data_IF_827394043947
#
_entry.id   IF_827394043947
#
_cell.length_a   1.000
_cell.length_b   1.000
_cell.length_c   1.000
_cell.angle_alpha   90.00
_cell.angle_beta   90.00
_cell.angle_gamma   90.00
#
_symmetry.space_group_name_H-M   'P 1'
#
loop_
_entity.id
_entity.type
_entity.pdbx_description
1 polymer ?
#
# COMPACT_ATOMS: atom_id res chain seq x y z
N UNK A 1 36.73 62.00 -36.68
CA UNK A 1 36.22 60.98 -37.29
C UNK A 1 36.47 59.42 -36.87
N UNK A 2 35.96 58.04 -36.64
CA UNK A 2 34.64 58.21 -36.31
C UNK A 2 34.06 56.72 -36.11
N UNK A 3 33.88 56.30 -34.97
CA UNK A 3 32.65 55.53 -34.56
C UNK A 3 33.12 54.48 -33.64
N UNK A 4 33.41 54.26 -32.39
CA UNK A 4 33.21 53.73 -31.49
C UNK A 4 32.30 52.32 -31.83
N UNK A 5 32.50 50.97 -31.87
CA UNK A 5 31.26 49.90 -31.88
C UNK A 5 31.75 49.20 -30.54
N UNK A 6 31.03 49.67 -29.55
CA UNK A 6 30.67 48.71 -28.63
C UNK A 6 29.46 47.58 -28.90
N UNK A 7 29.80 46.97 -29.13
CA UNK A 7 29.08 45.21 -29.09
C UNK A 7 28.36 45.18 -28.03
N UNK A 8 26.97 45.46 -28.54
CA UNK A 8 25.90 45.28 -27.41
C UNK A 8 25.94 44.18 -27.08
N UNK A 9 26.13 44.33 -25.36
CA UNK A 9 25.29 42.88 -25.06
C UNK A 9 23.90 42.39 -25.10
N UNK A 10 24.28 41.50 -25.67
CA UNK A 10 22.69 40.79 -26.34
C UNK A 10 22.42 40.90 -24.91
N UNK A 11 22.05 41.33 -23.82
CA UNK A 11 21.09 40.90 -22.53
C UNK A 11 20.12 39.79 -23.10
N UNK A 12 20.29 38.41 -23.31
CA UNK A 12 19.54 37.23 -23.49
C UNK A 12 18.37 37.39 -22.64
N UNK A 13 16.95 37.49 -23.25
CA UNK A 13 15.86 37.72 -22.71
C UNK A 13 16.08 36.01 -21.92
N UNK A 14 15.49 36.26 -20.57
CA UNK A 14 16.83 35.10 -19.83
C UNK A 14 15.20 33.95 -20.77
N UNK A 15 15.98 32.72 -20.70
CA UNK A 15 15.67 31.04 -21.36
C UNK A 15 14.26 30.65 -20.13
N UNK A 16 13.09 31.04 -20.79
CA UNK A 16 11.83 30.57 -19.32
C UNK A 16 11.67 29.05 -19.12
N UNK A 17 11.95 28.64 -18.64
CA UNK A 17 10.81 27.50 -17.99
C UNK A 17 9.76 27.43 -18.11
N UNK A 18 8.93 26.81 -18.96
CA UNK A 18 6.97 26.70 -18.51
C UNK A 18 6.90 25.30 -18.22
N UNK A 19 6.65 25.55 -17.13
CA UNK A 19 5.85 23.78 -16.69
C UNK A 19 4.36 24.33 -17.42
N UNK A 20 3.83 23.07 -18.19
CA UNK A 20 2.87 22.72 -18.64
C UNK A 20 1.31 22.46 -17.67
N UNK A 21 1.89 21.43 -16.60
CA UNK A 21 1.11 20.88 -15.90
C UNK A 21 2.29 20.09 -14.81
N UNK A 22 1.98 19.97 -13.67
CA UNK A 22 2.54 18.84 -12.68
C UNK A 22 1.85 18.14 -11.95
N UNK A 23 2.55 16.87 -12.53
CA UNK A 23 2.24 15.13 -12.22
C UNK A 23 2.59 14.75 -11.47
N UNK A 24 1.36 14.40 -10.11
CA UNK A 24 1.85 14.14 -8.67
C UNK A 24 1.53 12.49 -9.04
N UNK A 25 2.27 11.53 -8.59
CA UNK A 25 2.41 10.36 -8.39
C UNK A 25 2.09 9.95 -6.79
N UNK A 26 1.06 9.34 -6.70
CA UNK A 26 1.34 8.71 -5.14
C UNK A 26 0.34 7.25 -5.33
N UNK A 27 0.96 6.03 -4.94
CA UNK A 27 0.74 4.65 -5.02
C UNK A 27 0.25 4.31 -6.38
N UNK A 28 0.41 4.13 -7.48
CA UNK A 28 0.27 4.61 -9.27
C UNK A 28 -0.51 4.82 -9.40
N UNK A 29 -1.55 6.17 -8.56
CA UNK A 29 -2.34 7.03 -9.05
C UNK A 29 -1.46 8.35 -9.42
N UNK A 30 -2.03 8.92 -10.72
CA UNK A 30 -1.26 10.14 -10.92
C UNK A 30 -2.90 11.57 -10.65
N UNK A 31 -2.10 11.84 -9.85
CA UNK A 31 -2.75 13.80 -9.89
C UNK A 31 -2.10 14.95 -10.38
N UNK A 32 -3.21 15.82 -11.23
CA UNK A 32 -2.52 16.74 -12.05
C UNK A 32 -2.57 18.23 -10.66
N UNK A 33 -1.60 18.54 -10.67
CA UNK A 33 -1.78 20.58 -10.68
C UNK A 33 -1.76 21.34 -11.32
N UNK A 34 -1.54 22.78 -11.35
CA UNK A 34 -1.97 23.48 -12.50
C UNK A 34 -0.29 23.85 -12.41
N UNK A 35 0.11 24.00 -13.95
CA UNK A 35 1.59 24.57 -14.84
C UNK A 35 1.89 25.71 -14.47
N UNK A 36 3.23 26.10 -14.43
CA UNK A 36 3.78 27.78 -13.84
C UNK A 36 4.99 28.03 -14.78
N UNK A 37 4.89 29.31 -14.78
CA UNK A 37 5.84 29.97 -15.54
C UNK A 37 7.32 29.96 -13.80
N UNK A 38 8.29 29.56 -14.38
CA UNK A 38 9.70 29.67 -13.55
C UNK A 38 10.89 30.16 -13.91
N UNK A 39 11.16 31.37 -13.48
CA UNK A 39 13.08 31.84 -13.85
C UNK A 39 13.70 30.71 -13.52
N UNK A 40 14.85 30.60 -14.63
CA UNK A 40 15.65 29.44 -14.38
C UNK A 40 16.88 29.85 -12.83
N UNK A 41 16.75 28.62 -12.41
CA UNK A 41 17.71 28.49 -10.92
C UNK A 41 16.39 27.24 -10.54
N UNK A 42 16.30 28.08 -8.87
CA UNK A 42 15.47 27.48 -8.00
C UNK A 42 14.39 27.61 -7.96
N UNK A 43 13.15 26.86 -7.74
CA UNK A 43 11.70 27.53 -7.23
C UNK A 43 11.28 26.13 -6.29
N UNK A 44 10.40 26.85 -5.71
CA UNK A 44 9.37 25.75 -4.67
C UNK A 44 7.88 25.66 -5.32
N UNK A 45 7.54 24.17 -4.87
CA UNK A 45 6.68 23.96 -5.34
C UNK A 45 6.06 23.51 -3.80
N UNK A 46 4.65 23.77 -4.03
CA UNK A 46 3.55 23.41 -3.06
C UNK A 46 2.85 21.76 -2.94
N UNK A 47 2.65 20.97 -2.65
CA UNK A 47 2.12 19.67 -2.95
C UNK A 47 0.91 19.58 -0.99
N UNK A 48 -0.27 19.87 -1.53
CA UNK A 48 -0.93 19.64 0.12
C UNK A 48 -1.34 18.15 -0.50
N UNK A 49 -0.96 17.43 0.90
CA UNK A 49 -1.29 15.53 0.50
C UNK A 49 -2.36 15.36 1.89
N UNK A 50 -3.10 14.49 1.65
CA UNK A 50 -4.43 14.70 2.56
C UNK A 50 -5.06 13.24 2.68
N UNK A 51 -4.85 12.53 3.93
CA UNK A 51 -5.20 11.34 4.22
C UNK A 51 -6.79 11.30 4.68
N UNK A 52 -7.44 11.14 3.23
CA UNK A 52 -8.65 11.47 3.65
C UNK A 52 -9.34 9.97 3.93
N UNK A 53 -10.35 9.99 5.01
CA UNK A 53 -11.34 8.52 5.43
C UNK A 53 -12.55 8.61 4.41
N UNK A 54 -12.37 7.51 3.94
CA UNK A 54 -13.55 7.60 3.21
C UNK A 54 -14.67 6.99 4.27
N UNK A 55 -15.61 7.01 4.22
CA UNK A 55 -17.09 7.14 5.40
C UNK A 55 -17.46 5.61 5.21
N UNK A 56 -17.03 4.89 5.71
CA UNK A 56 -17.17 3.51 5.68
C UNK A 56 -17.34 3.46 7.36
N UNK A 57 -17.92 4.21 8.20
CA UNK A 57 -18.20 4.60 9.72
C UNK A 57 -19.21 3.11 9.90
N UNK A 58 -19.49 2.35 9.21
CA UNK A 58 -19.82 1.40 9.68
C UNK A 58 -18.90 -0.03 9.94
N UNK A 59 -17.52 0.33 9.41
CA UNK A 59 -16.85 -1.14 10.06
C UNK A 59 -16.05 -0.92 11.17
N UNK A 60 -16.46 -0.02 11.95
CA UNK A 60 -15.73 0.73 13.30
C UNK A 60 -15.51 -0.51 14.19
N UNK A 61 -13.93 -0.92 13.99
CA UNK A 61 -13.25 -1.55 15.17
C UNK A 61 -11.29 -1.44 15.07
N UNK A 62 -11.10 -1.01 13.40
CA UNK A 62 -9.69 -0.87 13.51
C UNK A 62 -9.63 0.48 13.50
N UNK A 63 -8.14 0.94 14.65
CA UNK A 63 -7.39 2.27 13.93
C UNK A 63 -6.87 2.15 12.58
N UNK A 64 -7.57 2.42 11.65
CA UNK A 64 -6.67 2.20 10.60
C UNK A 64 -5.16 2.75 10.88
N UNK A 65 -4.17 2.54 9.80
CA UNK A 65 -2.79 2.69 9.75
C UNK A 65 -2.38 4.36 9.23
N UNK A 66 -1.64 5.23 9.81
CA UNK A 66 -1.64 6.20 8.95
C UNK A 66 -0.87 6.12 7.75
N UNK A 67 -0.68 7.01 7.11
CA UNK A 67 -0.46 6.93 5.54
C UNK A 67 1.01 7.53 5.90
N UNK A 68 2.22 6.77 5.17
CA UNK A 68 3.61 6.82 5.61
C UNK A 68 3.87 7.72 4.47
N UNK A 69 4.74 8.86 4.13
CA UNK A 69 5.32 8.89 2.60
C UNK A 69 6.61 9.18 2.95
N UNK A 70 7.36 8.11 2.34
CA UNK A 70 8.89 7.29 2.61
C UNK A 70 9.91 8.62 1.42
N UNK A 71 9.48 8.84 0.52
CA UNK A 71 10.28 9.74 -0.79
C UNK A 71 9.57 10.24 -1.23
N UNK A 72 10.15 11.30 -2.04
CA UNK A 72 9.30 12.26 -3.02
C UNK A 72 10.87 12.30 -3.62
N UNK A 73 10.20 11.93 -5.38
CA UNK A 73 11.46 12.27 -6.05
C UNK A 73 10.80 13.53 -7.28
N UNK A 74 11.65 13.76 -7.89
CA UNK A 74 11.35 14.71 -8.73
C UNK A 74 11.76 14.28 -10.09
N UNK A 75 11.10 14.11 -11.56
CA UNK A 75 11.93 13.55 -12.62
C UNK A 75 12.35 14.46 -13.84
N UNK A 76 13.35 13.67 -13.91
CA UNK A 76 14.17 14.37 -15.19
C UNK A 76 13.75 15.82 -16.13
N UNK A 77 14.20 16.76 -16.86
CA UNK A 77 15.23 17.31 -16.25
C UNK A 77 15.41 17.90 -15.45
N UNK A 78 14.08 18.00 -14.54
CA UNK A 78 14.59 18.68 -12.97
C UNK A 78 15.36 18.48 -12.19
N UNK A 79 15.62 18.87 -10.67
CA UNK A 79 16.46 18.31 -9.77
C UNK A 79 15.93 18.24 -8.45
N UNK A 80 15.68 17.42 -7.83
CA UNK A 80 15.06 17.46 -6.25
C UNK A 80 16.29 18.63 -5.65
N UNK A 81 16.10 19.16 -4.91
CA UNK A 81 16.80 20.23 -3.89
C UNK A 81 16.98 19.86 -2.78
N UNK A 82 15.36 20.12 -1.95
CA UNK A 82 15.12 19.01 -0.66
C UNK A 82 13.83 19.85 -0.81
N UNK A 83 13.13 18.98 0.38
CA UNK A 83 11.80 18.42 1.29
C UNK A 83 11.45 18.82 2.23
N UNK A 84 10.07 19.37 2.36
CA UNK A 84 10.18 20.05 3.80
C UNK A 84 8.24 19.85 3.96
N UNK A 85 7.83 18.87 4.74
CA UNK A 85 8.65 18.33 5.98
C UNK A 85 9.75 17.03 5.39
N UNK A 86 10.61 17.09 5.95
CA UNK A 86 11.39 15.72 5.86
C UNK A 86 11.16 14.74 5.89
N UNK A 87 11.15 13.53 5.04
CA UNK A 87 10.70 12.46 4.61
C UNK A 87 11.54 11.32 5.62
N UNK A 88 11.03 10.39 6.25
CA UNK A 88 9.59 9.85 5.61
C UNK A 88 8.61 10.87 7.12
N UNK A 89 7.50 11.04 6.61
CA UNK A 89 6.14 11.41 6.96
C UNK A 89 5.09 10.79 7.19
N UNK A 90 4.72 10.57 8.48
CA UNK A 90 3.67 9.91 8.53
C UNK A 90 2.27 10.64 8.62
N UNK A 91 1.24 10.45 8.23
CA UNK A 91 0.08 11.39 7.82
C UNK A 91 -1.34 10.67 8.71
N UNK A 92 -1.89 11.21 9.82
CA UNK A 92 -3.10 10.46 10.56
C UNK A 92 -4.36 10.46 9.42
N UNK A 93 -5.00 9.31 9.86
CA UNK A 93 -5.97 9.57 9.52
C UNK A 93 -7.49 11.04 9.63
N UNK A 94 -7.74 11.61 8.58
CA UNK A 94 -8.09 12.71 8.42
C UNK A 94 -7.71 13.54 8.50
N UNK A 95 -6.06 13.58 8.57
CA UNK A 95 -4.80 15.18 8.79
C UNK A 95 -4.84 14.95 7.28
N UNK A 96 -3.68 16.62 7.57
CA UNK A 96 -2.98 16.68 5.96
C UNK A 96 -2.06 17.83 5.98
N UNK A 97 -1.15 17.64 5.34
CA UNK A 97 0.54 18.12 5.37
C UNK A 97 0.79 18.38 4.09
N UNK A 98 1.20 19.65 3.78
CA UNK A 98 2.36 20.77 2.84
C UNK A 98 3.21 20.17 2.64
N UNK A 99 3.40 19.48 1.29
CA UNK A 99 5.01 19.43 1.21
C UNK A 99 5.45 20.84 0.08
N UNK A 100 6.77 21.12 0.73
CA UNK A 100 7.03 22.31 0.02
C UNK A 100 8.56 21.57 -0.67
N UNK A 101 8.24 21.41 -1.90
CA UNK A 101 9.88 20.48 -2.82
C UNK A 101 10.36 21.46 -3.38
N UNK A 102 11.88 21.87 -3.13
CA UNK A 102 12.58 22.61 -3.58
C UNK A 102 13.03 22.21 -4.67
N UNK A 103 12.76 22.80 -5.95
CA UNK A 103 13.60 22.16 -7.58
C UNK A 103 14.41 23.11 -8.33
N UNK A 104 15.55 22.22 -8.50
CA UNK A 104 16.13 23.06 -9.72
C UNK A 104 15.48 23.17 -10.99
N UNK A 105 15.39 24.06 -11.77
CA UNK A 105 15.39 24.03 -12.90
C UNK A 105 16.13 23.64 -14.20
N UNK A 106 16.24 23.38 -15.12
CA UNK A 106 17.19 22.85 -16.50
C UNK A 106 17.82 24.39 -16.88
N UNK A 107 18.93 24.13 -17.52
CA UNK A 107 19.80 24.89 -17.72
C UNK A 107 19.72 25.49 -19.43
N UNK A 108 18.09 25.36 -19.63
CA UNK A 108 17.96 25.55 -20.92
C UNK A 108 16.29 26.13 -20.97
N UNK A 109 15.85 25.91 -22.17
CA UNK A 109 14.73 26.66 -21.84
C UNK A 109 13.89 25.23 -22.02
N UNK A 110 13.03 25.18 -21.26
CA UNK A 110 12.09 23.98 -21.12
C UNK A 110 10.52 24.74 -21.36
N UNK A 111 9.65 23.71 -21.72
CA UNK A 111 8.17 23.57 -22.26
C UNK A 111 7.94 22.53 -21.64
N UNK A 112 7.25 21.71 -20.96
CA UNK A 112 6.74 20.25 -20.35
C UNK A 112 6.33 20.48 -19.24
N UNK A 113 5.70 18.96 -19.06
CA UNK A 113 5.30 18.30 -17.15
C UNK A 113 6.29 18.36 -16.58
N UNK A 114 6.40 18.49 -15.00
CA UNK A 114 6.90 18.64 -14.14
C UNK A 114 6.05 17.15 -13.77
N UNK A 115 7.00 15.97 -13.22
CA UNK A 115 6.81 15.05 -12.75
C UNK A 115 7.08 14.54 -11.35
N UNK A 116 5.78 14.48 -10.21
CA UNK A 116 6.38 14.26 -8.83
C UNK A 116 6.10 13.20 -8.15
N UNK A 117 7.24 12.06 -7.39
CA UNK A 117 6.17 10.95 -7.22
C UNK A 117 6.59 10.85 -6.05
N UNK A 118 5.51 10.32 -5.10
CA UNK A 118 5.81 10.02 -3.74
C UNK A 118 5.87 8.65 -3.31
N UNK A 119 6.78 8.40 -2.78
CA UNK A 119 7.46 6.86 -2.42
C UNK A 119 6.48 6.67 -1.22
N UNK A 120 5.49 5.34 -1.25
CA UNK A 120 5.36 4.56 0.15
C UNK A 120 6.65 3.68 0.64
N UNK A 121 6.84 3.50 2.24
CA UNK A 121 7.60 2.55 2.24
C UNK A 121 7.68 1.43 1.39
N UNK A 122 8.61 0.81 1.45
CA UNK A 122 8.53 -0.99 1.31
C UNK A 122 7.80 -2.13 2.34
N UNK A 123 6.73 -2.08 1.74
CA UNK A 123 5.95 -3.01 3.02
C UNK A 123 6.94 -4.42 2.89
N UNK A 124 7.46 -4.86 3.98
CA UNK A 124 8.10 -6.13 3.89
C UNK A 124 7.71 -7.31 3.70
N UNK A 125 7.62 -7.85 2.50
CA UNK A 125 6.94 -9.11 2.32
C UNK A 125 7.45 -10.22 2.68
N UNK A 126 6.81 -11.37 2.84
CA UNK A 126 6.91 -13.24 2.95
C UNK A 126 6.44 -13.95 2.08
N UNK A 127 7.53 -14.78 1.22
CA UNK A 127 7.03 -16.09 0.47
C UNK A 127 6.06 -16.61 1.59
N UNK A 128 4.58 -16.75 1.24
CA UNK A 128 3.40 -17.77 1.67
C UNK A 128 3.17 -19.20 0.84
N UNK A 129 3.83 -20.34 1.09
CA UNK A 129 3.40 -21.24 0.85
C UNK A 129 2.98 -22.70 1.13
N UNK A 130 1.53 -22.68 1.30
CA UNK A 130 0.73 -23.68 2.24
C UNK A 130 0.31 -24.36 0.86
N UNK A 131 1.02 -25.89 0.66
CA UNK A 131 0.86 -27.01 -0.14
C UNK A 131 -0.96 -27.54 0.35
N UNK A 132 -1.12 -27.31 1.37
CA UNK A 132 -2.57 -28.28 1.65
C UNK A 132 -2.52 -27.68 2.94
N UNK A 133 -3.90 -27.66 3.24
CA UNK A 133 -4.25 -27.44 5.19
C UNK A 133 -5.10 -28.68 5.15
N UNK A 134 -4.81 -29.07 6.47
CA UNK A 134 -5.61 -30.15 7.23
C UNK A 134 -6.19 -29.61 8.27
N UNK A 135 -7.66 -30.07 8.15
CA UNK A 135 -8.42 -30.35 9.47
C UNK A 135 -8.25 -31.64 10.06
N UNK A 136 -7.98 -31.52 11.09
CA UNK A 136 -7.97 -32.59 12.70
C UNK A 136 -9.26 -32.04 13.25
N UNK A 137 -10.17 -32.94 13.06
CA UNK A 137 -11.31 -33.14 14.05
C UNK A 137 -11.14 -34.09 14.75
N UNK A 138 -12.46 -34.72 15.76
CA UNK A 138 -12.69 -35.90 16.33
C UNK A 138 -13.05 -37.23 15.59
N UNK A 139 -13.18 -36.96 14.54
CA UNK A 139 -13.02 -38.16 13.53
C UNK A 139 -11.86 -38.31 12.82
N UNK A 140 -10.83 -37.38 12.78
CA UNK A 140 -9.70 -38.32 11.85
C UNK A 140 -9.32 -36.37 11.25
N UNK A 141 -7.88 -36.83 10.63
CA UNK A 141 -7.45 -35.42 9.91
C UNK A 141 -7.98 -35.69 8.04
N UNK A 142 -8.33 -34.75 7.61
CA UNK A 142 -8.57 -35.08 6.33
C UNK A 142 -8.40 -33.22 5.45
N UNK A 143 -7.83 -33.54 4.34
CA UNK A 143 -7.37 -32.66 3.28
C UNK A 143 -8.33 -31.79 2.91
N UNK A 144 -8.36 -30.01 3.41
CA UNK A 144 -9.61 -28.83 3.00
C UNK A 144 -9.00 -29.58 1.42
N UNK A 145 -10.19 -28.84 0.60
CA UNK A 145 -10.37 -28.75 -1.34
C UNK A 145 -10.21 -27.26 -1.35
N UNK A 146 -9.39 -27.49 -2.32
CA UNK A 146 -8.72 -26.33 -3.21
C UNK A 146 -8.02 -25.37 -2.35
N UNK A 147 -7.39 -25.57 -1.58
CA UNK A 147 -6.92 -24.48 -0.33
C UNK A 147 -5.24 -24.20 -0.51
N UNK A 148 -4.96 -24.67 -1.62
CA UNK A 148 -3.53 -24.48 -1.66
C UNK A 148 -3.09 -22.85 -1.85
N UNK A 149 -2.17 -22.34 -1.34
CA UNK A 149 -1.65 -20.84 -0.83
C UNK A 149 -0.38 -20.79 -1.62
N UNK A 150 -0.15 -20.09 -2.40
CA UNK A 150 1.15 -19.40 -2.82
C UNK A 150 0.98 -17.84 -3.19
N UNK A 151 1.46 -17.31 -2.37
CA UNK A 151 1.62 -15.77 -2.35
C UNK A 151 2.66 -14.94 -1.94
N UNK A 152 3.28 -14.06 -2.51
CA UNK A 152 3.96 -12.83 -1.40
C UNK A 152 2.96 -12.17 -0.58
N UNK A 153 3.03 -12.05 0.78
CA UNK A 153 2.35 -11.31 1.09
C UNK A 153 2.81 -10.30 2.78
N UNK A 154 2.50 -8.88 3.19
CA UNK A 154 2.59 -8.44 3.98
C UNK A 154 3.34 -8.71 5.51
N UNK A 155 4.50 -9.13 5.81
CA UNK A 155 4.54 -9.28 7.39
C UNK A 155 3.97 -9.26 8.36
N UNK A 156 3.05 -10.33 8.77
CA UNK A 156 2.11 -9.90 9.77
C UNK A 156 0.67 -9.90 9.52
N UNK A 157 0.55 -9.84 8.72
CA UNK A 157 -0.80 -9.58 7.94
C UNK A 157 -1.78 -10.95 8.00
N UNK A 158 -2.69 -10.60 7.86
CA UNK A 158 -3.98 -11.29 7.99
C UNK A 158 -4.63 -11.97 7.07
N UNK A 159 -4.88 -13.59 6.26
CA UNK A 159 -5.27 -13.97 5.47
C UNK A 159 -6.44 -14.59 5.48
N UNK A 160 -7.52 -14.98 4.56
CA UNK A 160 -8.49 -15.45 4.66
C UNK A 160 -8.53 -16.91 4.34
N UNK A 161 -9.03 -17.94 4.68
CA UNK A 161 -8.66 -19.50 4.18
C UNK A 161 -10.26 -19.91 4.58
N UNK A 162 -10.93 -20.07 3.36
CA UNK A 162 -11.93 -20.31 3.24
C UNK A 162 -11.96 -21.93 3.35
N UNK A 163 -12.79 -22.86 3.93
CA UNK A 163 -13.10 -24.22 4.00
C UNK A 163 -14.03 -25.24 4.25
N UNK A 164 -13.82 -26.13 3.64
CA UNK A 164 -15.06 -26.63 3.30
C UNK A 164 -15.37 -27.93 4.69
N UNK A 165 -15.67 -27.56 5.42
CA UNK A 165 -15.86 -28.49 6.78
C UNK A 165 -16.97 -30.53 6.19
N UNK A 166 -17.40 -30.16 5.64
CA UNK A 166 -18.28 -31.85 5.08
C UNK A 166 -17.52 -32.58 5.62
N UNK A 167 -16.32 -32.50 4.78
CA UNK A 167 -15.02 -33.71 5.17
C UNK A 167 -14.91 -34.10 6.54
N UNK A 168 -14.96 -33.13 7.42
CA UNK A 168 -14.43 -33.28 9.07
C UNK A 168 -15.56 -33.74 9.65
N UNK A 169 -16.95 -33.21 9.22
CA UNK A 169 -17.92 -32.59 10.39
C UNK A 169 -19.40 -33.44 9.37
N UNK A 170 -20.30 -33.76 10.56
CA UNK A 170 -21.58 -33.98 10.22
C UNK A 170 -22.84 -32.65 10.76
N UNK A 171 -23.81 -33.42 9.63
CA UNK A 171 -25.45 -32.75 10.29
C UNK A 171 -25.36 -32.19 11.68
N UNK A 172 -25.40 -30.90 12.39
CA UNK A 172 -25.74 -31.22 13.34
C UNK A 172 -24.67 -30.87 14.63
N UNK A 173 -23.41 -31.32 14.00
CA UNK A 173 -21.87 -30.98 15.02
C UNK A 173 -22.03 -29.52 15.66
N UNK A 174 -21.05 -29.37 16.11
CA UNK A 174 -21.06 -28.36 16.90
C UNK A 174 -18.98 -27.71 16.45
N UNK A 175 -18.82 -26.87 16.30
CA UNK A 175 -17.43 -26.07 16.55
C UNK A 175 -16.89 -25.35 17.46
N UNK A 176 -16.60 -25.30 18.86
CA UNK A 176 -16.80 -24.44 20.02
C UNK A 176 -14.96 -24.03 20.03
N UNK A 177 -14.11 -24.66 19.60
CA UNK A 177 -13.34 -23.82 19.29
C UNK A 177 -12.08 -24.37 18.05
N UNK A 178 -11.02 -23.47 17.40
CA UNK A 178 -10.72 -23.58 16.31
C UNK A 178 -8.81 -23.34 16.97
N UNK A 179 -7.77 -24.17 16.85
CA UNK A 179 -6.65 -24.12 17.11
C UNK A 179 -5.83 -24.00 15.63
N UNK A 180 -4.70 -23.01 15.17
CA UNK A 180 -3.83 -23.77 14.33
C UNK A 180 -2.81 -24.12 14.73
N UNK A 181 -1.91 -24.75 14.01
CA UNK A 181 -0.39 -25.15 14.65
C UNK A 181 0.34 -24.00 13.96
N UNK A 182 1.35 -23.26 14.81
CA UNK A 182 2.44 -22.35 14.72
C UNK A 182 3.39 -22.61 13.56
N UNK A 183 3.65 -22.03 12.53
CA UNK A 183 3.76 -20.11 13.52
C UNK A 183 2.14 -19.41 13.49
N UNK A 184 1.60 -20.08 12.92
CA UNK A 184 -0.15 -18.63 12.39
C UNK A 184 -0.64 -19.10 13.64
N UNK A 185 -1.59 -18.00 13.90
CA UNK A 185 -2.00 -17.96 14.80
C UNK A 185 -4.03 -17.25 14.79
N UNK A 186 -4.60 -17.63 14.71
CA UNK A 186 -6.53 -17.77 14.75
C UNK A 186 -6.62 -15.48 14.99
N UNK A 187 -7.15 -15.19 13.94
CA UNK A 187 -7.22 -13.75 13.97
C UNK A 187 -9.05 -13.75 14.63
N UNK A 188 -9.55 -14.66 13.57
CA UNK A 188 -11.31 -14.73 13.63
C UNK A 188 -11.76 -15.64 13.04
N UNK A 189 -13.39 -16.51 13.24
CA UNK A 189 -14.13 -17.23 12.07
C UNK A 189 -14.97 -16.46 11.36
N UNK A 190 -15.09 -16.45 10.66
CA UNK A 190 -16.91 -16.36 10.22
C UNK A 190 -17.35 -17.63 9.67
N UNK A 191 -18.66 -18.15 9.91
CA UNK A 191 -19.01 -17.75 11.58
C UNK A 191 -18.07 -17.61 12.53
N UNK A 192 -19.05 -16.78 13.49
CA UNK A 192 -17.72 -16.81 14.56
C UNK A 192 -18.26 -18.07 15.38
N UNK A 193 -17.10 -18.45 16.15
CA UNK A 193 -17.03 -19.71 17.34
C UNK A 193 -18.93 -19.22 18.70
N UNK A 194 -19.24 -20.61 18.84
CA UNK A 194 -19.08 -21.73 18.00
C UNK A 194 -20.19 -21.62 16.99
N UNK A 195 -19.41 -22.77 15.73
CA UNK A 195 -19.96 -22.83 14.33
C UNK A 195 -20.90 -24.18 14.46
N UNK A 196 -21.99 -23.76 14.41
CA UNK A 196 -22.97 -25.43 14.35
C UNK A 196 -22.93 -25.56 12.96
N UNK A 197 -23.01 -26.72 12.39
CA UNK A 197 -23.85 -26.94 11.08
C UNK A 197 -24.78 -27.36 11.33
N UNK A 198 -25.74 -26.07 10.79
CA UNK A 198 -27.33 -26.16 10.34
C UNK A 198 -28.17 -26.17 8.98
N UNK A 199 -27.04 -26.31 8.51
CA UNK A 199 -27.33 -26.28 6.97
C UNK A 199 -26.43 -27.97 6.51
N UNK A 200 -27.48 -28.55 5.43
CA UNK A 200 -26.61 -29.65 5.23
C UNK A 200 -26.33 -29.44 3.27
N UNK A 201 -26.56 -27.96 3.08
CA UNK A 201 -26.34 -27.85 1.74
C UNK A 201 -24.94 -26.94 2.07
N UNK A 202 -24.85 -26.32 2.79
CA UNK A 202 -23.41 -25.14 3.36
C UNK A 202 -22.68 -25.64 4.61
N UNK A 203 -21.70 -26.17 4.26
CA UNK A 203 -20.41 -26.45 5.47
C UNK A 203 -19.25 -25.18 5.07
N UNK A 204 -19.30 -23.88 4.75
CA UNK A 204 -18.23 -23.20 4.79
C UNK A 204 -17.52 -22.47 5.52
N UNK A 205 -16.80 -22.65 6.36
CA UNK A 205 -16.27 -21.97 6.95
C UNK A 205 -14.75 -20.48 6.96
N UNK A 206 -14.85 -19.61 7.39
CA UNK A 206 -13.69 -18.61 6.60
C UNK A 206 -12.91 -18.53 7.99
N UNK A 207 -11.56 -19.04 8.13
CA UNK A 207 -10.54 -18.50 9.22
C UNK A 207 -9.66 -17.52 8.66
N UNK A 208 -9.61 -16.54 9.49
CA UNK A 208 -8.88 -15.53 8.86
C UNK A 208 -7.68 -15.64 10.34
N UNK A 209 -6.54 -15.81 9.33
CA UNK A 209 -5.30 -16.15 10.22
C UNK A 209 -4.29 -14.87 10.09
N UNK A 210 -3.52 -14.71 10.94
CA UNK A 210 -2.45 -14.06 10.92
C UNK A 210 -1.58 -14.79 10.54
N UNK A 211 -0.56 -14.39 9.81
CA UNK A 211 0.96 -15.10 8.71
C UNK A 211 2.09 -14.65 9.64
N UNK A 212 2.97 -15.23 9.45
CA UNK A 212 4.10 -15.29 10.15
C UNK A 212 4.88 -14.04 9.73
N UNK A 213 6.14 -13.40 10.13
CA UNK A 213 7.13 -12.51 9.76
C UNK A 213 8.07 -12.77 9.34
N UNK A 214 7.77 -14.32 9.00
CA UNK A 214 8.74 -14.92 8.40
C UNK A 214 8.48 -15.77 7.03
N UNK A 215 9.58 -16.11 5.89
CA UNK A 215 8.67 -16.80 4.40
C UNK A 215 8.45 -18.44 5.19
N UNK A 216 7.25 -19.03 4.66
CA UNK A 216 6.77 -20.24 5.55
C UNK A 216 6.68 -20.95 4.06
N UNK A 217 6.86 -22.11 4.13
CA UNK A 217 6.81 -23.59 3.21
C UNK A 217 6.10 -24.97 4.18
N UNK A 218 4.92 -25.34 4.27
CA UNK A 218 4.32 -26.32 4.70
C UNK A 218 3.20 -26.40 4.63
N UNK A 219 2.43 -27.40 4.90
CA UNK A 219 0.73 -27.42 5.63
C UNK A 219 0.45 -26.65 6.66
N UNK A 220 -0.72 -26.47 6.43
CA UNK A 220 -1.34 -25.65 7.49
C UNK A 220 -2.47 -26.47 8.29
N UNK A 221 -2.67 -26.91 10.15
CA UNK A 221 -3.12 -28.07 10.60
C UNK A 221 -4.22 -27.10 10.97
N UNK A 222 -5.28 -27.25 11.14
CA UNK A 222 -6.53 -26.44 11.53
C UNK A 222 -6.97 -27.29 12.47
N UNK A 223 -7.04 -27.34 13.94
CA UNK A 223 -7.48 -28.53 14.72
C UNK A 223 -9.02 -27.79 15.29
N UNK A 224 -10.08 -28.41 15.02
CA UNK A 224 -11.91 -28.22 15.20
C UNK A 224 -12.01 -29.08 16.37
N UNK A 225 -12.64 -28.32 17.61
CA UNK A 225 -13.53 -29.16 18.68
C UNK A 225 -14.42 -28.80 18.86
#
# INVERSE_FOLDING_TARGET
>A
MGLNLLGKLGMGKGEKVRITNVNVYWKGRAHALKGMEVKKGSFNLEIPFSNKSEDLSFLKSAKEPPETISSIEVSSPFRLIGVSPQTPVSVEKGKSVTFIISIESPDYAYNGPLTVKFGSPAVPTIHLEIPKVILITSKGQNVADDTGIVKNIEKGSTIEIPVQLYKGLSYGDSISSVQLSPPFKLARTDPQLPIKIDDKNSYIARFYVTVPDFSYVGNLEITLS
#
